data_IF_226019882523
#
_entry.id   IF_226019882523
#
_cell.length_a   1.000
_cell.length_b   1.000
_cell.length_c   1.000
_cell.angle_alpha   90.00
_cell.angle_beta   90.00
_cell.angle_gamma   90.00
#
_symmetry.space_group_name_H-M   'P 1'
#
loop_
_entity.id
_entity.type
_entity.pdbx_description
1 polymer ?
#
# COMPACT_ATOMS: atom_id res chain seq x y z
N UNK A 1 7.99 -2.99 -19.49
CA UNK A 1 7.09 -2.55 -18.96
C UNK A 1 7.44 -2.51 -17.02
N UNK A 2 7.61 -1.16 -17.00
CA UNK A 2 7.85 -0.52 -15.53
C UNK A 2 6.74 -0.83 -14.87
N UNK A 3 6.42 -0.51 -13.23
CA UNK A 3 5.60 -0.52 -12.93
C UNK A 3 4.18 0.77 -12.69
N UNK A 4 4.90 1.86 -13.58
CA UNK A 4 4.08 2.97 -13.73
C UNK A 4 3.46 2.73 -14.86
N UNK A 5 3.74 2.17 -16.23
CA UNK A 5 3.30 1.85 -16.76
C UNK A 5 2.02 0.75 -16.52
N UNK A 6 2.53 -0.34 -16.27
CA UNK A 6 1.52 -1.54 -15.47
C UNK A 6 0.08 -0.56 -15.05
N UNK A 7 0.84 0.55 -14.25
CA UNK A 7 -0.63 1.19 -13.25
C UNK A 7 -1.26 2.00 -14.71
N UNK A 8 -0.29 2.76 -15.63
CA UNK A 8 -0.98 3.33 -16.77
C UNK A 8 -2.24 2.73 -17.18
N UNK A 9 -1.86 1.42 -17.93
CA UNK A 9 -2.75 0.51 -18.76
C UNK A 9 -3.83 -0.08 -17.85
N UNK A 10 -3.90 -0.36 -16.39
CA UNK A 10 -4.68 -0.96 -15.85
C UNK A 10 -6.12 0.26 -15.38
N UNK A 11 -4.90 1.79 -15.43
CA UNK A 11 -6.13 2.70 -15.31
C UNK A 11 -6.86 3.19 -16.42
N UNK A 12 -6.73 2.42 -17.35
CA UNK A 12 -7.25 3.36 -18.67
C UNK A 12 -7.74 1.97 -19.33
N UNK A 13 -7.70 0.21 -18.52
CA UNK A 13 -9.05 -0.52 -19.18
C UNK A 13 -10.33 0.15 -19.07
N UNK A 14 -11.04 -0.28 -19.83
CA UNK A 14 -12.78 -0.78 -19.34
C UNK A 14 -13.24 -1.25 -18.12
N UNK A 15 -13.93 -0.57 -17.59
CA UNK A 15 -14.45 -1.03 -15.86
C UNK A 15 -14.47 -2.39 -15.69
N UNK A 16 -15.19 -3.76 -17.01
CA UNK A 16 -15.05 -4.58 -16.71
C UNK A 16 -13.96 -5.27 -16.12
N UNK A 17 -12.72 -4.92 -17.23
CA UNK A 17 -11.79 -5.70 -16.75
C UNK A 17 -11.19 -5.06 -15.67
N UNK A 18 -11.47 -3.87 -15.18
CA UNK A 18 -10.55 -3.28 -13.28
C UNK A 18 -11.00 -4.43 -12.72
N UNK A 19 -12.67 -4.92 -12.68
CA UNK A 19 -13.40 -5.50 -11.94
C UNK A 19 -12.93 -7.16 -12.37
N UNK A 20 -12.19 -7.33 -13.12
CA UNK A 20 -11.79 -8.68 -13.63
C UNK A 20 -10.45 -8.78 -12.55
N UNK A 21 -9.36 -7.79 -12.88
CA UNK A 21 -7.96 -7.65 -11.94
C UNK A 21 -8.75 -7.66 -10.77
N UNK A 22 -9.46 -6.75 -10.09
CA UNK A 22 -9.27 -6.52 -8.96
C UNK A 22 -10.32 -7.77 -8.19
N UNK A 23 -11.26 -8.59 -8.71
CA UNK A 23 -11.56 -10.19 -8.37
C UNK A 23 -10.29 -11.05 -8.49
N UNK A 24 -9.02 -10.99 -9.37
CA UNK A 24 -8.38 -11.95 -9.64
C UNK A 24 -7.37 -11.35 -7.88
N UNK A 25 -7.07 -10.57 -8.03
CA UNK A 25 -6.46 -9.96 -6.31
C UNK A 25 -7.04 -10.06 -5.35
N UNK A 26 -8.12 -10.78 -5.13
CA UNK A 26 -8.85 -10.99 -3.50
C UNK A 26 -8.64 -12.61 -3.18
N UNK A 27 -8.03 -12.80 -3.80
CA UNK A 27 -6.82 -14.30 -3.26
C UNK A 27 -5.65 -13.65 -2.37
N UNK A 28 -5.24 -12.92 -3.00
CA UNK A 28 -4.19 -12.30 -2.24
C UNK A 28 -4.86 -11.65 -0.74
N UNK A 29 -5.69 -10.68 -0.78
CA UNK A 29 -6.39 -10.47 0.20
C UNK A 29 -6.64 -11.56 1.43
N UNK A 30 -7.52 -12.24 0.93
CA UNK A 30 -8.15 -13.38 1.49
C UNK A 30 -7.08 -14.09 2.56
N UNK A 31 -5.79 -14.45 1.85
CA UNK A 31 -4.70 -14.47 2.46
C UNK A 31 -4.19 -13.85 3.31
N UNK A 32 -4.33 -12.78 3.34
CA UNK A 32 -3.99 -11.57 4.71
C UNK A 32 -4.62 -11.38 5.48
N UNK A 33 -6.15 -11.36 4.89
CA UNK A 33 -7.24 -11.21 5.73
C UNK A 33 -8.53 -12.60 5.87
N UNK A 34 -8.29 -13.87 6.43
CA UNK A 34 -8.94 -14.62 6.33
C UNK A 34 -10.06 -14.74 6.76
N UNK A 35 -11.08 -13.76 6.99
CA UNK A 35 -12.48 -13.46 7.19
C UNK A 35 -12.98 -12.30 5.67
N UNK A 36 -11.85 -12.00 4.70
CA UNK A 36 -12.81 -11.14 3.51
C UNK A 36 -13.75 -12.08 2.79
N UNK A 37 -14.90 -10.79 2.84
CA UNK A 37 -16.02 -11.66 2.18
C UNK A 37 -16.82 -10.84 1.57
N UNK A 38 -15.94 -9.60 0.86
CA UNK A 38 -16.27 -8.50 0.24
C UNK A 38 -15.44 -7.87 -1.07
N UNK A 39 -16.15 -7.05 -1.72
CA UNK A 39 -15.23 -7.01 -3.21
C UNK A 39 -14.09 -5.89 -2.83
N UNK A 40 -13.42 -6.25 -3.37
CA UNK A 40 -12.44 -4.85 -4.10
C UNK A 40 -12.68 -4.39 -4.96
N UNK A 41 -12.90 -3.32 -4.63
CA UNK A 41 -13.61 -2.20 -5.53
C UNK A 41 -12.54 -1.93 -6.13
N UNK A 42 -13.06 -1.48 -7.89
CA UNK A 42 -11.45 -1.52 -8.86
C UNK A 42 -10.96 0.09 -8.40
N UNK A 43 -12.13 1.41 -8.54
CA UNK A 43 -11.09 2.44 -7.88
C UNK A 43 -10.42 2.52 -6.89
N UNK A 44 -10.39 1.52 -5.87
CA UNK A 44 -9.59 1.41 -4.60
C UNK A 44 -8.27 0.86 -4.78
N UNK A 45 -8.18 -0.21 -5.84
CA UNK A 45 -7.08 -0.99 -6.21
C UNK A 45 -6.66 0.45 -7.28
N UNK A 46 -6.69 0.87 -8.23
CA UNK A 46 -6.72 2.16 -9.16
C UNK A 46 -5.60 3.24 -7.70
N UNK A 47 -6.65 3.57 -7.04
CA UNK A 47 -6.03 4.25 -5.87
C UNK A 47 -4.52 4.09 -5.29
N UNK A 48 -5.17 2.62 -4.35
CA UNK A 48 -3.61 2.29 -4.02
C UNK A 48 -2.47 2.08 -5.09
N UNK A 49 -2.28 0.92 -6.81
CA UNK A 49 -1.64 1.10 -7.38
C UNK A 49 -0.65 2.79 -7.70
N UNK A 50 -1.79 3.49 -7.50
CA UNK A 50 -0.75 5.39 -7.18
C UNK A 50 0.12 5.26 -6.24
N UNK A 51 -0.44 5.15 -5.21
CA UNK A 51 0.27 5.32 -4.06
C UNK A 51 1.56 4.45 -3.65
N UNK A 52 1.25 2.96 -4.02
CA UNK A 52 2.52 2.66 -4.33
C UNK A 52 3.75 2.76 -5.58
N UNK A 53 2.97 3.05 -6.48
CA UNK A 53 3.87 3.50 -7.81
C UNK A 53 5.03 4.83 -7.61
N UNK A 54 4.36 6.01 -6.57
CA UNK A 54 4.99 6.84 -5.87
C UNK A 54 5.87 6.29 -4.82
N UNK A 55 5.46 5.87 -4.11
CA UNK A 55 6.77 5.16 -3.15
C UNK A 55 7.90 4.20 -3.99
N UNK A 56 7.65 3.37 -4.92
CA UNK A 56 8.61 2.92 -5.19
C UNK A 56 9.26 3.82 -6.42
N UNK A 57 9.08 5.03 -6.95
CA UNK A 57 9.59 6.02 -7.77
C UNK A 57 10.54 6.32 -6.24
N UNK A 58 9.69 7.02 -5.20
CA UNK A 58 10.94 7.55 -4.14
C UNK A 58 12.16 6.69 -3.67
N UNK A 59 11.84 5.09 -3.67
CA UNK A 59 12.34 4.27 -3.14
C UNK A 59 13.91 4.14 -4.30
N UNK A 60 13.30 4.37 -5.89
CA UNK A 60 14.52 4.27 -6.84
C UNK A 60 15.36 5.05 -6.99
N UNK A 61 14.45 6.99 -6.59
CA UNK A 61 15.17 8.35 -7.02
C UNK A 61 16.34 8.63 -5.49
N UNK A 62 15.81 8.54 -4.68
CA UNK A 62 16.10 9.34 -3.67
C UNK A 62 16.24 8.12 -2.01
N UNK A 63 15.97 7.25 -1.69
CA UNK A 63 16.19 6.27 -1.33
C UNK A 63 14.99 6.82 0.77
N UNK A 64 14.95 8.70 0.58
CA UNK A 64 14.18 8.79 1.79
C UNK A 64 12.72 8.69 1.98
N UNK A 65 12.11 7.43 2.38
CA UNK A 65 11.27 6.99 2.67
C UNK A 65 10.48 8.14 4.08
N UNK A 66 11.51 8.04 5.11
CA UNK A 66 11.09 9.00 6.55
C UNK A 66 10.57 10.61 6.08
N UNK A 67 9.34 10.56 6.32
CA UNK A 67 8.66 12.00 5.82
C UNK A 67 8.37 12.10 4.38
N UNK A 68 8.62 11.22 3.86
CA UNK A 68 7.66 11.37 2.42
C UNK A 68 6.46 10.90 2.45
N UNK A 69 6.03 11.40 1.63
CA UNK A 69 4.23 11.86 1.40
C UNK A 69 3.37 11.60 -0.10
N UNK A 70 3.08 10.57 -0.38
CA UNK A 70 2.32 10.69 -1.73
C UNK A 70 1.38 11.97 -2.11
N UNK A 71 0.86 12.71 -3.14
CA UNK A 71 0.49 13.54 -3.70
C UNK A 71 -0.82 14.08 -2.95
N UNK A 72 -1.49 12.16 -2.89
CA UNK A 72 -2.82 12.71 -2.85
C UNK A 72 -2.81 11.05 -2.00
N UNK A 73 -4.27 11.29 -0.65
CA UNK A 73 -4.71 10.11 -0.15
C UNK A 73 -4.80 9.08 -1.10
N UNK A 74 -4.92 7.94 -0.43
CA UNK A 74 -5.68 6.98 -0.93
C UNK A 74 -6.90 6.69 -0.47
N UNK A 75 -7.92 6.08 -1.36
CA UNK A 75 -9.15 6.10 -1.33
C UNK A 75 -9.43 5.24 0.08
N UNK A 76 -10.06 5.29 1.21
CA UNK A 76 -10.49 4.55 1.97
C UNK A 76 -11.07 3.24 1.90
N UNK A 77 -10.57 2.51 2.53
CA UNK A 77 -11.29 0.99 2.67
C UNK A 77 -11.37 0.55 3.62
N UNK A 78 -12.26 0.79 4.77
CA UNK A 78 -12.28 -0.36 5.92
C UNK A 78 -11.88 -1.27 6.20
N UNK A 79 -11.93 -2.49 4.82
CA UNK A 79 -11.00 -3.59 5.10
C UNK A 79 -9.55 -3.95 6.03
N UNK A 80 -9.09 -3.02 4.99
CA UNK A 80 -7.66 -2.88 5.44
C UNK A 80 -7.57 -1.19 6.59
N UNK A 81 -8.48 -0.07 6.55
CA UNK A 81 -8.23 0.75 7.12
C UNK A 81 -8.93 0.62 8.30
N UNK A 82 -8.06 1.39 9.88
CA UNK A 82 -8.42 1.40 11.22
C UNK A 82 -9.25 2.96 11.34
N UNK A 83 -9.94 3.15 11.55
CA UNK A 83 -10.72 4.54 12.02
C UNK A 83 -10.08 5.50 12.63
N UNK A 84 -9.16 4.72 14.04
CA UNK A 84 -8.17 5.32 14.62
C UNK A 84 -6.95 5.73 13.82
N UNK A 85 -6.49 5.09 12.74
CA UNK A 85 -4.99 5.71 12.47
C UNK A 85 -5.07 6.71 11.06
N UNK A 86 -5.96 5.85 10.10
CA UNK A 86 -6.38 6.33 8.66
C UNK A 86 -7.48 7.04 8.36
N UNK A 87 -8.14 7.98 9.19
CA UNK A 87 -9.66 8.75 8.89
C UNK A 87 -8.92 10.04 8.77
N UNK A 88 -7.72 10.68 9.17
CA UNK A 88 -7.89 12.05 9.52
C UNK A 88 -7.23 12.64 7.84
N UNK A 89 -7.51 14.02 7.65
CA UNK A 89 -6.65 13.93 6.51
C UNK A 89 -5.16 14.06 5.84
N UNK A 90 -5.03 13.73 4.72
CA UNK A 90 -3.23 13.49 4.75
C UNK A 90 -2.87 12.31 5.50
N UNK A 91 -3.28 11.60 6.42
CA UNK A 91 -3.14 10.47 7.13
C UNK A 91 -2.85 8.92 5.83
N UNK A 92 -3.22 9.00 5.00
CA UNK A 92 -3.29 8.41 3.46
C UNK A 92 -2.16 8.23 2.68
N UNK A 93 -1.59 9.35 2.71
CA UNK A 93 -0.53 9.92 1.98
C UNK A 93 0.64 9.10 2.45
N UNK A 94 0.88 8.95 3.84
CA UNK A 94 2.40 8.24 4.48
C UNK A 94 2.68 6.77 3.74
N UNK A 95 3.66 6.51 3.70
CA UNK A 95 4.44 5.43 3.28
C UNK A 95 3.90 4.51 4.42
N UNK A 96 3.81 4.42 5.39
CA UNK A 96 2.82 3.45 6.60
C UNK A 96 1.03 2.97 5.44
N UNK A 97 0.56 3.74 5.05
CA UNK A 97 -0.54 3.78 4.62
C UNK A 97 -0.08 3.16 3.08
N UNK A 98 0.48 3.24 2.46
CA UNK A 98 0.75 2.52 1.53
C UNK A 98 1.59 1.19 1.80
N UNK A 99 1.82 0.99 2.67
CA UNK A 99 2.50 -0.36 2.98
C UNK A 99 1.66 -1.55 3.56
N UNK A 100 0.47 -0.94 4.24
CA UNK A 100 -0.76 -1.20 4.84
C UNK A 100 -1.55 -1.59 2.97
N UNK A 101 -1.55 -1.07 2.40
CA UNK A 101 -2.44 -1.55 0.76
C UNK A 101 -1.48 -2.31 0.18
N UNK A 102 0.03 -2.83 0.63
CA UNK A 102 0.32 -3.64 0.05
C UNK A 102 -0.30 -5.09 0.05
N UNK A 103 -0.57 -5.55 1.39
CA UNK A 103 -1.71 -6.47 1.72
C UNK A 103 -2.49 -7.17 0.45
N UNK A 104 -3.08 -6.06 -0.02
CA UNK A 104 -3.94 -6.62 -1.31
C UNK A 104 -3.46 -7.26 -2.37
N UNK A 105 -1.56 -6.77 -2.36
CA UNK A 105 -1.45 -7.36 -3.46
C UNK A 105 -0.05 -8.61 -3.25
N UNK A 106 0.04 -9.07 -2.42
CA UNK A 106 1.40 -9.57 -2.47
C UNK A 106 0.08 -10.84 -0.81
N UNK A 107 1.01 -12.06 -1.10
CA UNK A 107 0.91 -13.05 -0.45
C UNK A 107 0.94 -12.81 1.12
N UNK A 108 0.38 -13.38 2.44
CA UNK A 108 0.75 -13.18 3.76
C UNK A 108 2.14 -13.70 3.85
N UNK A 109 2.75 -14.29 3.44
CA UNK A 109 4.38 -14.70 3.48
C UNK A 109 5.13 -13.43 3.00
N UNK A 110 5.06 -13.17 2.12
CA UNK A 110 5.48 -12.01 1.63
C UNK A 110 5.15 -10.49 2.64
N UNK A 111 3.82 -10.40 2.65
CA UNK A 111 3.34 -9.57 3.19
C UNK A 111 4.48 -9.37 4.48
N UNK A 112 4.37 -10.57 5.31
CA UNK A 112 4.60 -10.82 6.60
C UNK A 112 6.71 -10.22 6.73
N UNK A 113 7.20 -10.96 5.78
CA UNK A 113 8.32 -10.67 5.59
C UNK A 113 8.89 -9.24 5.73
N UNK A 114 7.87 -8.35 4.74
CA UNK A 114 8.22 -7.01 4.56
C UNK A 114 7.98 -6.33 5.79
N UNK A 115 6.40 -6.70 6.49
CA UNK A 115 6.30 -6.03 7.87
C UNK A 115 7.59 -6.36 9.18
N UNK A 116 7.28 -7.18 9.13
CA UNK A 116 8.92 -7.65 10.42
C UNK A 116 10.10 -7.00 10.13
N UNK A 117 10.18 -7.17 8.54
CA UNK A 117 12.08 -6.41 8.06
C UNK A 117 11.86 -4.88 8.26
N UNK A 118 10.24 -4.51 8.60
CA UNK A 118 10.03 -2.68 8.15
C UNK A 118 10.21 -2.45 9.88
N UNK A 119 9.25 -3.42 10.39
CA UNK A 119 9.09 -3.04 12.21
C UNK A 119 10.37 -3.44 12.74
N UNK A 120 11.70 -4.30 12.20
CA UNK A 120 12.81 -4.17 12.88
C UNK A 120 13.85 -3.14 12.92
N UNK A 121 13.53 -2.56 12.11
CA UNK A 121 14.87 -1.32 11.11
C UNK A 121 13.97 -0.15 12.07
N UNK A 122 12.46 -0.14 12.24
CA UNK A 122 12.33 0.98 12.88
C UNK A 122 12.69 1.25 14.52
N UNK A 123 12.28 0.03 14.92
CA UNK A 123 12.69 -0.43 16.36
C UNK A 123 14.36 0.43 16.83
N UNK A 124 15.33 -0.68 15.40
CA UNK A 124 16.81 -0.33 15.61
C UNK A 124 16.75 1.44 15.78
N UNK A 125 15.93 2.02 14.77
CA UNK A 125 16.17 3.69 14.64
C UNK A 125 15.46 4.00 15.74
N UNK A 126 14.40 4.00 16.41
CA UNK A 126 14.35 4.27 17.47
C UNK A 126 14.78 4.28 18.59
N UNK A 127 15.78 2.96 18.96
CA UNK A 127 16.76 3.06 20.27
C UNK A 127 18.32 3.91 19.98
N UNK A 128 18.69 4.06 18.46
CA UNK A 128 19.15 5.10 17.91
C UNK A 128 18.82 6.42 18.09
N UNK A 129 17.56 6.95 18.06
CA UNK A 129 17.35 8.28 18.46
C UNK A 129 18.22 8.91 19.18
N UNK A 130 18.41 8.49 20.61
CA UNK A 130 18.69 8.90 21.91
C UNK A 130 20.40 8.78 21.53
N UNK A 131 20.69 8.32 20.50
CA UNK A 131 22.66 9.01 20.49
C UNK A 131 22.76 9.58 19.96
N UNK A 132 21.59 10.46 19.08
CA UNK A 132 21.98 11.79 17.95
C UNK A 132 22.16 13.32 18.94
N UNK A 133 21.87 13.28 20.51
CA UNK A 133 22.61 14.33 21.07
C UNK A 133 23.89 14.39 21.32
#
# INVERSE_FOLDING_TARGET
LEFGDLRTIIENLPNSLQNEIARDLVSFISTNIPDFNDVFPPETLISFLKNINEVLNKCAHNNRLLNFRCRSNSTFWETIHNKEILMGDDSRKTVYSTIISLQCFISKAAFNILWNTLRKKVIKLEKKLPSID
#
